data_IF_686738583088
#
_entry.id   IF_686738583088
#
_cell.length_a   1.000
_cell.length_b   1.000
_cell.length_c   1.000
_cell.angle_alpha   90.00
_cell.angle_beta   90.00
_cell.angle_gamma   90.00
#
_symmetry.space_group_name_H-M   'P 1'
#
loop_
_entity.id
_entity.type
_entity.pdbx_description
1 polymer ?
#
# COMPACT_ATOMS: atom_id res chain seq x y z
N UNK A 1 8.84 -8.77 -24.00
CA UNK A 1 7.19 -8.38 -23.46
C UNK A 1 6.82 -8.51 -21.87
N UNK A 2 6.41 -7.70 -20.82
CA UNK A 2 6.31 -7.77 -20.15
C UNK A 2 6.41 -9.01 -19.36
N UNK A 3 6.61 -9.75 -18.48
CA UNK A 3 6.52 -10.30 -17.38
C UNK A 3 5.64 -9.44 -16.28
N UNK A 4 4.09 -9.19 -16.74
CA UNK A 4 3.35 -8.83 -16.12
C UNK A 4 3.35 -9.66 -14.37
N UNK A 5 4.01 -9.57 -13.71
CA UNK A 5 3.55 -10.23 -12.39
C UNK A 5 2.77 -9.45 -11.70
N UNK A 6 1.64 -9.77 -12.35
CA UNK A 6 0.12 -10.11 -11.86
C UNK A 6 0.25 -10.54 -10.68
N UNK A 7 0.29 -10.71 -9.57
CA UNK A 7 0.29 -11.67 -8.19
C UNK A 7 -1.16 -11.33 -8.06
N UNK A 8 -2.22 -12.77 -7.78
CA UNK A 8 -3.40 -12.19 -7.57
C UNK A 8 -3.21 -11.46 -6.15
N UNK A 9 -4.06 -10.78 -6.07
CA UNK A 9 -4.54 -10.25 -4.68
C UNK A 9 -4.70 -11.35 -3.52
N UNK A 10 -3.94 -11.13 -1.81
CA UNK A 10 -4.23 -12.91 -1.37
C UNK A 10 -5.62 -12.17 -0.51
N UNK A 11 -6.78 -11.28 -0.86
CA UNK A 11 -7.85 -11.36 -0.57
C UNK A 11 -8.50 -12.31 -0.79
N UNK A 12 -8.47 -12.97 -2.09
CA UNK A 12 -9.43 -13.75 -2.30
C UNK A 12 -10.32 -14.01 -3.08
N UNK A 13 -10.04 -12.27 -3.89
CA UNK A 13 -10.99 -11.83 -5.07
C UNK A 13 -11.00 -12.28 -6.36
N UNK A 14 -9.65 -12.95 -6.51
CA UNK A 14 -9.09 -13.31 -7.46
C UNK A 14 -8.52 -11.84 -8.55
N UNK A 15 -8.38 -10.73 -8.13
CA UNK A 15 -7.59 -10.18 -8.92
C UNK A 15 -6.41 -9.42 -8.78
N UNK A 16 -5.82 -8.93 -9.89
CA UNK A 16 -4.50 -8.66 -9.96
C UNK A 16 -4.35 -7.48 -8.42
N UNK A 17 -3.28 -7.88 -7.98
CA UNK A 17 -2.80 -7.04 -6.74
C UNK A 17 -1.62 -5.64 -7.52
N UNK A 18 -1.98 -4.30 -6.57
CA UNK A 18 -0.98 -3.48 -6.76
C UNK A 18 -0.01 -3.51 -5.42
N UNK A 19 0.78 -2.50 -5.37
CA UNK A 19 1.07 -1.94 -3.98
C UNK A 19 0.83 -0.67 -3.56
N UNK A 20 -0.19 -0.55 -2.74
CA UNK A 20 -0.48 0.53 -2.16
C UNK A 20 0.58 1.29 -1.00
N UNK A 21 0.79 2.13 -1.54
CA UNK A 21 2.16 3.37 -1.05
C UNK A 21 1.27 4.22 -0.02
N UNK A 22 2.02 5.04 0.95
CA UNK A 22 1.98 6.14 1.93
C UNK A 22 1.90 7.13 1.08
N UNK A 23 2.11 8.32 1.85
CA UNK A 23 2.00 9.76 1.03
C UNK A 23 3.44 10.38 0.78
N UNK A 24 4.35 9.46 1.14
CA UNK A 24 6.19 9.47 0.91
C UNK A 24 6.21 8.56 -0.28
N UNK A 25 5.59 7.82 -0.77
CA UNK A 25 5.84 6.52 -1.58
C UNK A 25 6.13 5.75 -0.60
N UNK A 26 6.01 5.14 0.23
CA UNK A 26 6.41 4.37 0.85
C UNK A 26 5.74 3.22 0.71
N UNK A 27 6.13 1.63 0.04
CA UNK A 27 4.79 0.75 0.04
C UNK A 27 4.52 0.10 1.13
N UNK A 28 3.10 0.02 1.35
CA UNK A 28 2.10 -0.38 2.45
C UNK A 28 1.34 -1.73 2.67
N UNK A 29 1.16 -1.94 2.06
CA UNK A 29 0.46 -3.34 1.60
C UNK A 29 -0.21 -3.48 0.40
N UNK A 30 0.08 -4.90 0.04
CA UNK A 30 -0.44 -5.55 -1.64
C UNK A 30 -2.26 -5.56 -1.80
N UNK A 31 -2.79 -4.58 -2.53
CA UNK A 31 -4.21 -4.43 -2.45
C UNK A 31 -4.69 -4.59 -3.97
N UNK A 32 -6.15 -4.35 -3.71
CA UNK A 32 -6.75 -4.58 -5.24
C UNK A 32 -8.03 -3.77 -4.84
N UNK A 33 -8.68 -3.77 -6.04
CA UNK A 33 -9.99 -2.42 -6.16
C UNK A 33 -11.00 -2.65 -5.43
N UNK A 34 -11.12 -3.78 -4.71
CA UNK A 34 -12.32 -4.95 -3.71
C UNK A 34 -11.93 -4.46 -2.28
N UNK A 35 -10.24 -4.46 -2.03
CA UNK A 35 -10.13 -4.87 -0.76
C UNK A 35 -9.20 -3.52 -0.15
N UNK A 36 -8.66 -2.73 -0.96
CA UNK A 36 -7.94 -1.16 -0.92
C UNK A 36 -8.59 -0.22 -0.12
N UNK A 37 -9.94 0.23 -0.12
CA UNK A 37 -10.57 0.44 1.52
C UNK A 37 -10.29 -0.55 2.56
N UNK A 38 -10.77 -1.17 2.67
CA UNK A 38 -10.85 -2.16 3.88
C UNK A 38 -9.28 -2.17 4.06
N UNK A 39 -8.32 -2.53 3.21
CA UNK A 39 -6.72 -2.41 3.79
C UNK A 39 -6.36 -1.21 4.25
N UNK A 40 -6.44 0.02 3.69
CA UNK A 40 -6.06 0.95 3.91
C UNK A 40 -7.00 1.75 5.11
N UNK A 41 -7.57 1.12 5.40
CA UNK A 41 -8.73 1.62 6.41
C UNK A 41 -8.26 1.37 8.05
N UNK A 42 -7.21 0.68 7.78
CA UNK A 42 -6.05 -0.05 9.20
C UNK A 42 -4.92 0.88 9.40
N UNK A 43 -4.84 1.79 8.42
CA UNK A 43 -3.81 2.26 8.95
C UNK A 43 -4.48 4.01 9.47
N UNK A 44 -3.58 5.03 9.82
CA UNK A 44 -3.93 6.13 10.33
C UNK A 44 -4.00 6.95 8.82
N UNK A 45 -5.49 7.95 8.91
CA UNK A 45 -5.29 8.68 7.75
C UNK A 45 -4.29 9.45 7.34
N UNK A 46 -3.60 10.32 7.97
CA UNK A 46 -2.37 10.64 7.88
C UNK A 46 -1.06 10.30 6.87
N UNK A 47 -1.42 9.00 7.26
CA UNK A 47 -0.32 7.91 6.87
C UNK A 47 -0.49 8.35 5.03
N UNK A 48 -1.47 8.44 4.26
CA UNK A 48 -2.26 7.88 3.41
C UNK A 48 -2.27 9.18 2.88
N UNK A 49 -2.27 10.81 3.73
CA UNK A 49 -2.67 11.85 2.82
C UNK A 49 -1.90 13.16 3.23
N UNK A 50 -0.63 12.93 4.13
CA UNK A 50 0.19 13.45 4.83
C UNK A 50 1.50 13.24 4.50
N UNK A 51 2.28 13.92 3.66
CA UNK A 51 3.69 13.29 3.29
C UNK A 51 4.73 13.76 4.65
N UNK A 52 3.99 14.26 5.55
CA UNK A 52 5.26 15.04 6.82
C UNK A 52 4.24 14.44 7.83
N UNK A 53 3.77 13.12 7.93
CA UNK A 53 2.93 12.75 8.86
C UNK A 53 3.63 12.13 10.25
N UNK A 54 3.48 12.14 11.72
CA UNK A 54 4.74 11.97 12.64
C UNK A 54 5.16 10.16 12.65
N UNK A 55 5.97 10.12 12.81
CA UNK A 55 6.34 8.61 12.73
C UNK A 55 8.03 8.60 13.71
N UNK A 56 7.71 7.54 14.72
CA UNK A 56 8.97 7.82 15.96
C UNK A 56 9.77 6.75 15.14
N UNK A 57 9.42 5.57 14.11
CA UNK A 57 10.58 4.75 13.58
C UNK A 57 11.19 6.23 12.88
N UNK A 58 12.61 5.59 12.67
CA UNK A 58 13.83 6.24 12.12
C UNK A 58 13.88 6.09 10.57
N UNK A 59 13.60 7.18 9.83
CA UNK A 59 13.78 6.63 8.30
C UNK A 59 15.08 5.81 7.79
N UNK A 60 15.31 4.81 7.65
CA UNK A 60 16.79 4.83 7.06
C UNK A 60 16.87 5.31 5.99
N UNK A 61 17.46 6.27 6.22
CA UNK A 61 18.32 6.90 5.82
C UNK A 61 20.26 6.71 4.68
N UNK A 62 19.84 6.82 3.26
CA UNK A 62 20.79 6.41 2.71
C UNK A 62 22.23 7.30 2.55
#
# INVERSE_FOLDING_TARGET
>A
MAIDDARLCPCGSGLSSRWANDARGIPLARVCPKCEDEKLSHYRPEVLTDSNYYADEDIDGD
#
